data_IF_489177451789
#
_entry.id   IF_489177451789
#
_cell.length_a   1.000
_cell.length_b   1.000
_cell.length_c   1.000
_cell.angle_alpha   90.00
_cell.angle_beta   90.00
_cell.angle_gamma   90.00
#
_symmetry.space_group_name_H-M   'P 1'
#
loop_
_entity.id
_entity.type
_entity.pdbx_description
1 polymer ?
#
# COMPACT_ATOMS: atom_id res chain seq x y z
N UNK A 1 46.22 -2.24 -22.46
CA UNK A 1 45.65 -3.51 -21.82
C UNK A 1 44.68 -3.52 -20.91
N UNK A 2 43.53 -2.12 -20.18
CA UNK A 2 42.13 -2.25 -20.00
C UNK A 2 41.56 -2.78 -20.56
N UNK A 3 41.06 -2.96 -22.10
CA UNK A 3 39.71 -2.80 -22.34
C UNK A 3 39.64 -4.51 -22.87
N UNK A 4 40.44 -5.73 -22.76
CA UNK A 4 40.04 -6.77 -22.42
C UNK A 4 39.37 -7.21 -21.23
N UNK A 5 39.72 -7.07 -20.19
CA UNK A 5 38.72 -7.18 -19.21
C UNK A 5 37.26 -6.89 -18.84
N UNK A 6 37.02 -5.57 -19.49
CA UNK A 6 35.81 -5.40 -18.96
C UNK A 6 35.00 -6.12 -20.42
N UNK A 7 35.44 -6.28 -21.44
CA UNK A 7 34.79 -7.35 -22.31
C UNK A 7 34.65 -8.86 -22.36
N UNK A 8 35.63 -9.17 -21.04
CA UNK A 8 35.27 -10.60 -20.37
C UNK A 8 34.16 -10.63 -19.79
N UNK A 9 34.19 -9.68 -18.26
CA UNK A 9 33.02 -9.52 -17.71
C UNK A 9 31.47 -9.09 -18.34
N UNK A 10 31.64 -8.22 -19.49
CA UNK A 10 29.95 -8.32 -20.44
C UNK A 10 30.00 -9.67 -21.22
N UNK A 11 30.90 -10.34 -21.45
CA UNK A 11 30.25 -11.61 -21.98
C UNK A 11 29.41 -12.38 -21.44
N UNK A 12 30.55 -12.56 -19.92
CA UNK A 12 29.89 -13.65 -18.90
C UNK A 12 28.42 -13.10 -18.52
N UNK A 13 28.27 -11.68 -18.48
CA UNK A 13 26.86 -11.40 -18.23
C UNK A 13 26.20 -11.61 -19.14
N UNK A 14 26.32 -11.50 -20.45
CA UNK A 14 25.57 -11.50 -21.80
C UNK A 14 25.20 -13.35 -21.81
N UNK A 15 26.03 -14.26 -21.58
CA UNK A 15 25.81 -16.05 -21.66
C UNK A 15 25.07 -15.67 -20.64
N UNK A 16 24.87 -15.64 -19.74
CA UNK A 16 24.35 -16.00 -18.30
C UNK A 16 23.10 -15.36 -18.45
N UNK A 17 22.51 -13.98 -18.91
CA UNK A 17 21.41 -13.82 -19.67
C UNK A 17 20.39 -14.56 -20.47
N UNK A 18 21.64 -15.05 -21.74
CA UNK A 18 21.01 -15.91 -22.71
C UNK A 18 20.79 -17.29 -21.83
N UNK A 19 21.78 -17.62 -20.94
CA UNK A 19 21.14 -19.53 -20.32
C UNK A 19 19.89 -18.83 -19.56
N UNK A 20 19.68 -17.90 -18.61
CA UNK A 20 18.50 -17.55 -18.00
C UNK A 20 17.03 -17.27 -19.26
N UNK A 21 17.47 -16.99 -20.04
CA UNK A 21 16.18 -16.87 -21.32
C UNK A 21 15.91 -18.23 -21.76
N UNK A 22 16.89 -19.04 -22.15
CA UNK A 22 16.75 -20.45 -23.28
C UNK A 22 16.22 -21.02 -21.81
N UNK A 23 16.92 -20.88 -20.45
CA UNK A 23 15.89 -22.01 -19.08
C UNK A 23 14.41 -21.45 -19.30
N UNK A 24 14.30 -20.01 -18.89
CA UNK A 24 12.87 -19.38 -19.31
C UNK A 24 12.06 -19.80 -20.67
N UNK A 25 12.52 -19.94 -21.46
CA UNK A 25 11.53 -20.55 -22.86
C UNK A 25 11.46 -21.91 -23.23
N UNK A 26 12.36 -22.47 -22.73
CA UNK A 26 12.25 -24.03 -23.37
C UNK A 26 11.21 -24.61 -21.81
N UNK A 27 11.27 -24.11 -20.98
CA UNK A 27 10.69 -24.98 -19.72
C UNK A 27 8.75 -24.73 -20.03
N UNK A 28 8.25 -25.86 -20.06
CA UNK A 28 6.53 -26.38 -20.36
C UNK A 28 6.55 -25.82 -18.92
N UNK A 29 6.85 -24.26 -18.43
CA UNK A 29 6.43 -24.39 -17.22
C UNK A 29 4.84 -23.90 -17.30
N UNK A 30 3.85 -24.47 -17.15
CA UNK A 30 1.96 -24.37 -17.72
C UNK A 30 1.99 -22.89 -16.65
N UNK A 31 1.57 -21.98 -17.01
CA UNK A 31 1.29 -20.36 -16.12
C UNK A 31 1.12 -20.62 -15.40
N UNK A 32 2.09 -20.39 -14.31
CA UNK A 32 1.25 -19.96 -12.72
C UNK A 32 0.10 -19.51 -12.88
N UNK A 33 -0.91 -19.81 -12.68
CA UNK A 33 -2.15 -19.26 -12.99
C UNK A 33 -2.42 -18.16 -11.78
N UNK A 34 -1.46 -17.06 -11.77
CA UNK A 34 -1.69 -16.39 -10.67
C UNK A 34 -3.52 -15.70 -10.43
N UNK A 35 -3.58 -15.95 -9.62
CA UNK A 35 -5.15 -15.78 -9.23
C UNK A 35 -4.70 -14.78 -8.89
N UNK A 36 -4.84 -13.19 -9.45
CA UNK A 36 -4.84 -11.87 -9.27
C UNK A 36 -5.68 -11.34 -7.68
N UNK A 37 -6.77 -12.24 -7.86
CA UNK A 37 -7.15 -12.00 -6.26
C UNK A 37 -6.27 -12.15 -5.06
N UNK A 38 -5.58 -13.76 -4.83
CA UNK A 38 -5.01 -14.02 -4.15
C UNK A 38 -3.98 -13.38 -4.00
N UNK A 39 -3.00 -12.87 -4.46
CA UNK A 39 -1.58 -11.85 -5.26
C UNK A 39 -2.18 -10.61 -4.14
N UNK A 40 -3.46 -10.08 -4.49
CA UNK A 40 -3.76 -8.37 -4.30
C UNK A 40 -4.29 -8.89 -2.52
N UNK A 41 -4.96 -9.72 -2.29
CA UNK A 41 -5.25 -10.27 -1.23
C UNK A 41 -3.95 -10.69 0.17
N UNK A 42 -3.20 -11.68 -0.03
CA UNK A 42 -1.97 -11.58 0.77
C UNK A 42 -1.33 -10.61 0.48
N UNK A 43 -1.26 -9.65 -0.17
CA UNK A 43 -0.54 -8.28 -0.30
C UNK A 43 -1.10 -7.13 1.07
N UNK A 44 -2.66 -7.14 0.52
CA UNK A 44 -3.36 -6.65 1.99
C UNK A 44 -2.57 -7.46 3.47
N UNK A 45 -3.16 -8.61 3.46
CA UNK A 45 -2.95 -9.16 4.19
C UNK A 45 -1.58 -8.88 4.84
N UNK A 46 -0.29 -9.26 4.23
CA UNK A 46 0.28 -8.34 5.01
C UNK A 46 1.11 -7.07 5.28
N UNK A 47 0.21 -6.21 4.90
CA UNK A 47 0.53 -4.51 5.21
C UNK A 47 -0.57 -4.63 6.60
N UNK A 48 -1.93 -5.54 6.60
CA UNK A 48 -2.26 -5.42 7.65
C UNK A 48 -1.73 -5.80 8.80
N UNK A 49 -0.91 -7.40 8.31
CA UNK A 49 -0.21 -7.75 9.35
C UNK A 49 1.30 -7.01 9.84
N UNK A 50 1.57 -5.71 9.36
CA UNK A 50 2.52 -5.17 9.53
C UNK A 50 2.13 -3.94 11.05
N UNK A 51 0.65 -4.05 10.88
CA UNK A 51 -0.13 -3.09 12.31
C UNK A 51 -0.23 -1.70 12.26
N UNK A 52 0.40 -0.75 11.28
CA UNK A 52 0.77 0.34 11.47
C UNK A 52 -0.28 1.29 10.71
N UNK A 53 -1.60 1.26 10.75
CA UNK A 53 -2.40 2.12 9.73
C UNK A 53 -2.12 3.52 10.42
N UNK A 54 -1.29 4.35 9.90
CA UNK A 54 -1.58 5.98 10.50
C UNK A 54 -2.61 6.60 9.52
N UNK A 55 -3.40 7.35 9.94
CA UNK A 55 -4.44 8.09 10.05
C UNK A 55 -4.44 9.71 9.82
N UNK A 56 -4.82 10.47 9.42
CA UNK A 56 -5.31 11.38 9.34
C UNK A 56 -7.02 12.10 8.43
N UNK A 57 -7.64 12.40 9.48
CA UNK A 57 -8.96 12.81 9.19
C UNK A 57 -9.28 14.13 10.06
N UNK A 58 -10.18 14.58 9.22
CA UNK A 58 -10.91 15.64 9.74
C UNK A 58 -12.40 16.11 10.16
N UNK A 59 -12.98 16.13 11.36
CA UNK A 59 -14.24 16.17 11.80
C UNK A 59 -14.67 17.43 11.88
N UNK A 60 -15.75 17.93 11.42
CA UNK A 60 -16.97 19.21 11.47
C UNK A 60 -18.21 18.99 12.52
N UNK A 61 -17.71 19.46 13.17
CA UNK A 61 -19.03 19.66 14.41
C UNK A 61 -19.58 20.65 14.78
N UNK A 62 -21.15 20.55 14.28
CA UNK A 62 -21.80 21.63 13.82
C UNK A 62 -23.04 21.73 14.89
N UNK A 63 -23.04 22.24 16.60
CA UNK A 63 -24.02 22.25 16.75
C UNK A 63 -25.03 23.16 16.60
N UNK A 64 -26.37 23.07 16.27
CA UNK A 64 -27.21 23.97 16.01
C UNK A 64 -28.40 23.73 17.10
N UNK A 65 -28.55 24.77 17.92
CA UNK A 65 -29.37 25.35 19.02
C UNK A 65 -30.78 24.76 18.50
N UNK A 66 -31.73 23.74 18.85
CA UNK A 66 -33.01 23.91 18.44
C UNK A 66 -34.24 25.28 18.97
N UNK A 67 -35.31 25.44 17.79
CA UNK A 67 -35.59 26.69 18.02
C UNK A 67 -36.50 26.34 19.04
N UNK A 68 -36.15 27.29 20.42
CA UNK A 68 -37.34 27.31 21.85
C UNK A 68 -36.78 28.68 22.49
N UNK A 69 -37.36 28.83 23.39
CA UNK A 69 -37.86 29.97 24.31
C UNK A 69 -36.35 29.94 25.12
N UNK A 70 -36.12 29.37 25.42
CA UNK A 70 -34.64 28.36 26.13
C UNK A 70 -33.23 28.78 25.46
N UNK A 71 -33.45 29.01 24.19
CA UNK A 71 -32.25 28.99 23.03
C UNK A 71 -32.05 30.55 22.62
N UNK A 72 -32.71 31.43 22.83
CA UNK A 72 -32.90 32.67 22.35
C UNK A 72 -31.82 33.35 22.58
N UNK A 73 -31.53 33.73 21.52
CA UNK A 73 -29.71 34.73 21.38
C UNK A 73 -28.77 33.56 21.37
N UNK A 74 -29.29 32.01 21.16
CA UNK A 74 -27.53 31.29 20.94
C UNK A 74 -27.25 31.02 19.33
N UNK A 75 -26.70 31.37 18.98
CA UNK A 75 -25.71 30.98 17.76
C UNK A 75 -25.80 29.16 17.37
N UNK A 76 -25.27 28.59 16.22
CA UNK A 76 -24.85 27.65 15.80
C UNK A 76 -23.72 27.54 15.97
N UNK A 77 -22.71 26.94 16.52
CA UNK A 77 -21.27 26.51 16.31
C UNK A 77 -20.46 25.53 15.63
N UNK A 78 -20.13 25.81 14.97
CA UNK A 78 -19.19 24.73 13.82
C UNK A 78 -17.72 24.82 14.76
N UNK A 79 -16.96 23.34 15.03
CA UNK A 79 -15.73 23.23 15.66
C UNK A 79 -14.96 21.94 14.83
N UNK A 80 -14.21 22.16 14.34
CA UNK A 80 -13.57 21.43 13.13
C UNK A 80 -11.98 21.35 14.22
N UNK A 81 -12.29 19.50 14.06
CA UNK A 81 -10.82 18.88 14.57
C UNK A 81 -9.59 17.89 13.91
N UNK A 82 -8.89 18.51 13.73
CA UNK A 82 -7.60 17.56 13.17
C UNK A 82 -6.92 16.58 13.88
N UNK A 83 -7.68 15.10 13.22
CA UNK A 83 -7.20 13.51 13.97
C UNK A 83 -5.88 13.33 13.34
N UNK A 84 -4.65 12.81 14.17
CA UNK A 84 -3.71 12.12 13.53
C UNK A 84 -3.48 10.98 14.42
N UNK A 85 -3.22 9.97 14.04
CA UNK A 85 -2.76 8.53 15.07
C UNK A 85 -2.55 7.29 14.04
N UNK A 86 -2.33 6.62 14.72
CA UNK A 86 -2.20 4.92 14.57
C UNK A 86 -3.06 4.08 15.15
N UNK A 87 -3.64 3.24 14.33
CA UNK A 87 -4.44 2.14 14.36
C UNK A 87 -3.74 0.87 14.29
N UNK A 88 -3.51 0.00 15.23
CA UNK A 88 -3.30 -1.47 15.26
C UNK A 88 -4.62 -2.49 14.50
N UNK A 89 -4.74 -2.52 13.14
CA UNK A 89 -5.96 -3.01 13.24
C UNK A 89 -5.15 -4.86 13.16
N UNK A 90 -5.30 -5.46 14.15
CA UNK A 90 -5.18 -6.64 14.68
C UNK A 90 -6.65 -7.27 13.46
N UNK A 91 -6.44 -8.04 12.97
CA UNK A 91 -7.93 -8.30 12.36
C UNK A 91 -8.88 -8.73 13.25
N UNK A 92 -10.05 -8.02 13.19
CA UNK A 92 -11.07 -7.92 14.03
C UNK A 92 -11.68 -9.50 14.50
N UNK A 93 -11.28 -9.78 15.54
CA UNK A 93 -12.39 -10.68 16.20
C UNK A 93 -13.47 -10.99 15.79
#
# INVERSE_FOLDING_TARGET
MLHSRTHRFFAGIAALLVSLFVIGFLSPAGQPSFDSGQLLEAAWARVRAEGAYRFTSEVTQTTSPTASVRNVGRTSRSDQLYLEGHADVDAAT
#
